data_IF_491048835280
#
_entry.id   IF_491048835280
#
_cell.length_a   1.000
_cell.length_b   1.000
_cell.length_c   1.000
_cell.angle_alpha   90.00
_cell.angle_beta   90.00
_cell.angle_gamma   90.00
#
_symmetry.space_group_name_H-M   'P 1'
#
loop_
_entity.id
_entity.type
_entity.pdbx_description
1 polymer ?
#
# COMPACT_ATOMS: atom_id res chain seq x y z
N UNK A 1 0.62 -32.75 -46.25
CA UNK A 1 -0.32 -32.20 -45.02
C UNK A 1 0.83 -31.43 -44.68
N UNK A 2 0.43 -30.15 -44.46
CA UNK A 2 1.78 -29.45 -43.88
C UNK A 2 0.65 -29.15 -42.73
N UNK A 3 1.98 -29.80 -41.39
CA UNK A 3 1.71 -29.02 -40.07
C UNK A 3 2.35 -28.04 -39.55
N UNK A 4 1.09 -27.12 -39.71
CA UNK A 4 1.51 -25.46 -38.64
C UNK A 4 1.71 -25.99 -37.23
N UNK A 5 3.24 -25.62 -36.52
CA UNK A 5 3.48 -25.68 -35.48
C UNK A 5 3.13 -23.90 -35.09
N UNK A 6 1.59 -24.02 -34.35
CA UNK A 6 1.30 -22.56 -33.97
C UNK A 6 2.00 -22.30 -32.43
N UNK A 7 3.26 -21.51 -32.67
CA UNK A 7 4.02 -21.27 -31.00
C UNK A 7 2.95 -20.41 -30.36
N UNK A 8 2.40 -20.63 -29.58
CA UNK A 8 1.29 -20.39 -28.36
C UNK A 8 3.00 -20.16 -27.44
N UNK A 9 2.55 -18.35 -26.86
CA UNK A 9 3.61 -18.39 -25.92
C UNK A 9 2.59 -17.84 -24.98
N UNK A 10 2.07 -18.80 -23.72
CA UNK A 10 1.73 -18.38 -22.79
C UNK A 10 2.51 -17.52 -21.72
N UNK A 11 2.27 -16.18 -21.59
CA UNK A 11 2.71 -15.35 -20.75
C UNK A 11 2.57 -15.54 -19.43
N UNK A 12 3.29 -15.77 -18.26
CA UNK A 12 3.04 -16.09 -16.85
C UNK A 12 1.74 -14.89 -16.71
N UNK A 13 1.13 -14.98 -15.50
CA UNK A 13 -0.27 -14.19 -15.81
C UNK A 13 0.07 -12.89 -14.30
N UNK A 14 -0.08 -12.06 -14.66
CA UNK A 14 0.57 -10.73 -14.04
C UNK A 14 -0.12 -10.29 -12.52
N UNK A 15 0.71 -10.79 -11.37
CA UNK A 15 -0.24 -10.18 -10.28
C UNK A 15 -0.05 -8.92 -9.97
N UNK A 16 -0.95 -7.85 -9.97
CA UNK A 16 -0.86 -6.99 -9.55
C UNK A 16 -1.07 -6.49 -8.06
N UNK A 17 -0.63 -5.71 -7.18
CA UNK A 17 -0.64 -5.02 -6.20
C UNK A 17 -1.01 -3.81 -5.69
N UNK A 18 -1.18 -3.54 -5.02
CA UNK A 18 -1.85 -2.28 -4.35
C UNK A 18 -0.72 -2.28 -3.12
N UNK A 19 0.51 -0.89 -3.36
CA UNK A 19 1.16 -0.71 -2.10
C UNK A 19 1.35 0.49 -1.36
N UNK A 20 1.22 0.63 -0.40
CA UNK A 20 1.46 1.85 0.50
C UNK A 20 3.08 1.79 0.85
N UNK A 21 3.37 2.88 0.65
CA UNK A 21 5.88 2.93 1.53
C UNK A 21 4.91 3.92 2.33
N UNK A 22 4.55 4.06 3.69
CA UNK A 22 5.05 5.44 4.81
C UNK A 22 6.50 5.76 5.16
N UNK A 23 6.88 6.93 4.76
CA UNK A 23 8.21 7.22 5.51
C UNK A 23 7.55 8.04 6.65
N UNK A 24 8.21 6.87 7.95
CA UNK A 24 7.78 7.05 9.06
C UNK A 24 8.68 7.81 9.43
N UNK A 25 8.99 9.01 10.64
CA UNK A 25 10.19 9.59 11.34
C UNK A 25 10.07 8.47 12.14
N UNK A 26 11.60 8.80 12.80
CA UNK A 26 12.11 7.53 13.77
C UNK A 26 11.72 7.81 15.24
N UNK A 27 11.12 9.35 15.46
CA UNK A 27 10.30 8.94 16.44
C UNK A 27 8.76 9.21 16.52
N UNK A 28 7.81 8.47 15.45
CA UNK A 28 6.91 8.18 15.15
C UNK A 28 6.75 6.91 15.62
N UNK A 29 5.53 7.05 16.34
CA UNK A 29 5.21 5.41 17.55
C UNK A 29 4.13 4.50 16.51
N UNK A 30 3.43 5.55 16.11
CA UNK A 30 2.63 4.56 15.76
C UNK A 30 1.90 4.81 14.30
N UNK A 31 1.78 4.07 13.46
CA UNK A 31 1.01 4.51 11.68
C UNK A 31 -0.32 4.08 11.65
N UNK A 32 -1.41 4.44 11.47
CA UNK A 32 -2.80 4.08 10.89
C UNK A 32 -2.87 4.28 9.57
N UNK A 33 -3.37 3.23 8.73
CA UNK A 33 -3.54 2.85 7.42
C UNK A 33 -5.43 2.75 7.27
N UNK A 34 -6.05 3.79 7.12
CA UNK A 34 -7.35 3.49 7.16
C UNK A 34 -8.07 3.99 5.55
N UNK A 35 -9.56 3.94 5.59
CA UNK A 35 -10.25 3.62 4.36
C UNK A 35 -10.96 5.26 4.56
N UNK A 36 -10.58 6.75 3.85
CA UNK A 36 -10.97 7.98 4.23
C UNK A 36 -12.74 7.84 4.31
N UNK A 37 -13.15 7.70 3.43
CA UNK A 37 -14.44 7.85 3.75
C UNK A 37 -15.60 6.83 4.59
N UNK A 38 -14.75 5.75 4.88
CA UNK A 38 -15.83 4.80 5.83
C UNK A 38 -15.39 4.95 7.23
N UNK A 39 -14.10 4.94 7.24
CA UNK A 39 -13.10 4.82 8.47
C UNK A 39 -12.46 3.15 8.80
N UNK A 40 -12.50 2.59 7.48
CA UNK A 40 -12.79 1.05 7.68
C UNK A 40 -10.76 0.85 7.88
N UNK A 41 -10.08 0.77 9.09
CA UNK A 41 -9.32 0.00 9.45
C UNK A 41 -8.55 -0.79 8.28
N UNK A 42 -7.34 -0.73 7.86
CA UNK A 42 -6.62 -2.08 7.09
C UNK A 42 -5.10 -1.87 8.00
N UNK A 43 -4.64 -1.16 8.28
CA UNK A 43 -3.53 -1.25 9.31
C UNK A 43 -3.21 -0.31 10.83
N UNK A 44 -2.70 -1.10 11.92
CA UNK A 44 -2.35 -0.03 12.86
C UNK A 44 -1.28 -0.72 13.48
N UNK A 45 0.12 -0.47 13.62
CA UNK A 45 1.11 -0.90 14.05
C UNK A 45 2.27 0.38 14.59
N UNK A 46 2.78 -0.61 15.51
CA UNK A 46 3.99 0.13 16.42
C UNK A 46 4.87 0.77 15.02
N UNK A 47 5.56 1.93 15.24
CA UNK A 47 6.62 1.80 13.84
C UNK A 47 8.06 0.52 14.47
N UNK A 48 8.28 0.31 13.84
CA UNK A 48 9.58 -0.59 13.95
C UNK A 48 10.96 -0.18 12.70
N UNK A 49 10.48 0.86 11.56
CA UNK A 49 11.65 0.83 10.13
C UNK A 49 11.26 2.46 9.75
N UNK A 50 12.00 2.77 9.80
CA UNK A 50 11.76 4.43 9.23
C UNK A 50 11.30 4.38 8.08
N UNK A 51 11.11 3.49 7.08
CA UNK A 51 10.12 3.07 6.13
C UNK A 51 9.45 2.17 6.03
N UNK A 52 7.99 1.70 5.99
CA UNK A 52 7.40 0.63 5.82
C UNK A 52 6.26 0.83 5.25
N UNK A 53 6.09 -0.30 4.06
CA UNK A 53 5.48 -0.66 3.51
C UNK A 53 3.83 -1.60 3.77
N UNK A 54 3.04 -0.98 2.99
CA UNK A 54 1.50 -2.44 3.74
C UNK A 54 1.01 -2.21 2.25
N UNK A 55 0.55 -3.41 1.83
CA UNK A 55 -0.35 -4.24 1.15
C UNK A 55 -2.08 -3.73 1.43
N UNK A 56 -2.52 -3.00 0.20
CA UNK A 56 -3.85 -2.45 0.15
C UNK A 56 -5.16 -3.02 -0.56
N UNK A 57 -6.60 -3.18 -0.40
CA UNK A 57 -7.06 -3.14 -1.18
C UNK A 57 -6.99 -2.97 -2.77
N UNK A 58 -7.01 -3.16 -4.13
CA UNK A 58 -6.20 -2.81 -5.39
C UNK A 58 -7.13 -1.73 -5.59
N UNK A 59 -8.26 -1.29 -5.16
CA UNK A 59 -8.87 -0.16 -5.71
C UNK A 59 -8.50 1.25 -5.20
N UNK A 60 -7.70 1.18 -4.07
CA UNK A 60 -6.92 2.34 -3.76
C UNK A 60 -5.63 2.57 -4.64
N UNK A 61 -5.32 1.77 -5.71
CA UNK A 61 -4.61 2.02 -6.47
C UNK A 61 -5.23 3.34 -7.65
N UNK A 62 -6.47 3.40 -7.88
CA UNK A 62 -6.89 3.59 -8.73
C UNK A 62 -7.44 4.93 -7.99
N UNK A 63 -7.98 4.73 -6.89
CA UNK A 63 -8.71 5.95 -6.05
C UNK A 63 -7.85 6.63 -5.14
N UNK A 64 -7.78 7.85 -4.76
CA UNK A 64 -7.23 8.84 -3.69
C UNK A 64 -8.28 8.72 -2.22
N UNK A 65 -8.36 6.85 -2.14
CA UNK A 65 -9.17 6.54 -1.03
C UNK A 65 -8.80 6.60 0.22
N UNK A 66 -7.33 6.41 0.66
CA UNK A 66 -6.57 5.91 1.59
C UNK A 66 -6.66 7.12 2.44
N UNK A 67 -6.58 7.41 4.14
CA UNK A 67 -6.03 8.15 4.96
C UNK A 67 -5.19 7.35 5.72
N UNK A 68 -3.67 8.16 5.69
CA UNK A 68 -2.73 7.42 6.83
C UNK A 68 -2.61 9.01 7.71
N UNK A 69 -2.30 8.32 9.13
CA UNK A 69 -2.20 9.09 10.06
C UNK A 69 -0.63 8.32 10.75
N UNK A 70 -0.63 9.41 11.52
CA UNK A 70 1.01 8.56 12.32
C UNK A 70 0.23 9.42 14.01
N UNK A 71 0.48 9.03 14.96
CA UNK A 71 0.08 8.37 16.24
C UNK A 71 0.84 8.76 17.27
N UNK A 72 0.91 9.74 17.95
CA UNK A 72 1.87 9.75 19.30
C UNK A 72 0.86 9.16 20.67
N UNK A 73 1.59 7.80 21.10
CA UNK A 73 1.37 7.44 22.38
C UNK A 73 1.95 8.03 23.10
N UNK A 74 2.85 8.98 23.56
CA UNK A 74 3.43 9.21 24.55
C UNK A 74 3.11 11.07 24.66
N UNK A 75 2.43 11.36 23.88
CA UNK A 75 2.09 12.78 24.11
C UNK A 75 2.56 13.70 24.39
N UNK A 76 4.14 13.85 23.51
CA UNK A 76 5.02 14.48 23.17
C UNK A 76 4.84 15.56 21.72
N UNK A 77 4.80 14.73 20.87
CA UNK A 77 4.45 15.10 19.67
C UNK A 77 3.18 15.21 19.27
N UNK A 78 2.68 16.76 18.09
CA UNK A 78 1.24 16.05 17.36
C UNK A 78 1.22 14.94 16.43
N UNK A 79 -0.19 14.60 16.62
CA UNK A 79 -0.20 13.72 15.17
C UNK A 79 -0.55 14.22 13.88
N UNK A 80 -0.64 13.62 12.69
CA UNK A 80 -0.87 14.14 11.61
C UNK A 80 -1.06 12.73 10.61
N UNK A 81 -2.03 13.76 10.11
CA UNK A 81 -2.93 12.90 8.77
C UNK A 81 -2.17 13.44 7.21
N UNK A 82 -2.10 12.38 6.39
CA UNK A 82 -2.44 12.68 5.36
C UNK A 82 -3.87 12.21 4.55
N UNK A 83 -4.69 12.97 4.13
CA UNK A 83 -5.62 12.62 3.14
C UNK A 83 -5.32 12.69 1.73
N UNK A 84 -6.20 11.76 1.15
CA UNK A 84 -5.81 11.44 -0.45
C UNK A 84 -4.95 10.49 -0.95
N UNK A 85 -4.63 9.70 -0.40
CA UNK A 85 -3.59 8.57 -0.52
C UNK A 85 -3.72 7.75 -1.69
N UNK A 86 -3.48 7.73 -3.01
CA UNK A 86 -3.37 6.71 -3.55
C UNK A 86 -2.13 5.76 -3.49
N UNK A 87 -2.25 4.48 -3.49
CA UNK A 87 -1.45 3.23 -3.22
C UNK A 87 -0.58 3.14 -4.70
N UNK A 88 0.79 2.50 -4.73
CA UNK A 88 1.56 2.35 -5.87
C UNK A 88 0.98 0.87 -6.49
N UNK A 89 1.12 0.64 -7.91
CA UNK A 89 0.62 -0.41 -8.78
C UNK A 89 1.95 -1.10 -8.83
N UNK A 90 2.06 -2.34 -8.17
CA UNK A 90 3.29 -2.82 -8.06
C UNK A 90 3.01 -4.51 -9.03
N UNK A 91 3.99 -4.68 -9.59
CA UNK A 91 3.87 -6.33 -10.45
C UNK A 91 4.65 -6.93 -9.26
N UNK A 92 3.58 -7.78 -8.92
CA UNK A 92 4.03 -8.80 -7.75
C UNK A 92 5.49 -9.86 -7.72
N UNK A 93 5.43 -9.84 -9.29
CA UNK A 93 5.91 -10.90 -10.38
C UNK A 93 7.62 -10.16 -10.63
N UNK A 94 7.71 -9.01 -10.72
CA UNK A 94 8.86 -8.51 -11.20
C UNK A 94 9.23 -8.05 -9.92
N UNK A 95 9.11 -8.43 -8.86
CA UNK A 95 9.94 -8.34 -7.29
C UNK A 95 11.22 -8.74 -7.54
#
# INVERSE_FOLDING_TARGET
>A
MIKQLVNIVVKAPIAMQARVTVDTDTDAERVILMHRNTGDLYHMFKVVSPVTSFTVPYSHAVNDTLLVGILDDNHVYNCKFVDGVRAENINANAI
#
